data_IF_171853273564
#
_entry.id   IF_171853273564
#
_cell.length_a   1.000
_cell.length_b   1.000
_cell.length_c   1.000
_cell.angle_alpha   90.00
_cell.angle_beta   90.00
_cell.angle_gamma   90.00
#
_symmetry.space_group_name_H-M   'P 1'
#
loop_
_entity.id
_entity.type
_entity.pdbx_description
1 polymer ?
#
# COMPACT_ATOMS: atom_id res chain seq x y z
N UNK A 1 29.98 -2.90 13.41
CA UNK A 1 28.24 -3.17 13.24
C UNK A 1 27.80 -3.16 12.13
N UNK A 2 28.41 -4.39 11.05
CA UNK A 2 28.44 -4.37 9.50
C UNK A 2 26.80 -4.23 9.29
N UNK A 3 26.72 -3.27 8.00
CA UNK A 3 25.30 -3.02 7.17
C UNK A 3 24.51 -4.79 6.82
N UNK A 4 23.25 -3.99 7.58
CA UNK A 4 22.49 -5.17 7.85
C UNK A 4 21.13 -5.04 6.56
N UNK A 5 21.14 -3.93 6.44
CA UNK A 5 20.32 -3.63 4.70
C UNK A 5 21.03 -3.15 3.76
N UNK A 6 20.86 -3.10 2.51
CA UNK A 6 21.28 -2.27 1.80
C UNK A 6 20.02 -1.73 0.93
N UNK A 7 20.33 -0.13 0.80
CA UNK A 7 18.95 0.72 -0.19
C UNK A 7 19.23 0.19 -1.84
N UNK A 8 18.28 -0.20 -2.63
CA UNK A 8 18.09 0.34 -3.64
C UNK A 8 17.59 1.60 -4.10
N UNK A 9 18.70 2.65 -4.68
CA UNK A 9 18.52 3.59 -4.93
C UNK A 9 18.99 4.07 -6.34
N UNK A 10 18.44 3.93 -6.99
CA UNK A 10 18.24 4.40 -8.52
C UNK A 10 17.90 6.40 -8.21
N UNK A 11 18.81 6.72 -8.14
CA UNK A 11 18.50 8.49 -8.03
C UNK A 11 17.48 8.54 -9.01
N UNK A 12 17.01 9.52 -8.68
CA UNK A 12 15.72 10.33 -8.98
C UNK A 12 16.63 11.32 -10.56
N UNK A 13 16.62 10.08 -11.43
CA UNK A 13 17.16 10.71 -12.53
C UNK A 13 16.27 10.16 -14.01
N UNK A 14 15.06 9.46 -13.39
CA UNK A 14 14.12 9.28 -14.59
C UNK A 14 13.49 10.47 -15.26
N UNK A 15 13.94 12.01 -15.19
CA UNK A 15 12.88 12.85 -16.29
C UNK A 15 14.32 13.14 -17.21
N UNK A 16 15.29 12.47 -17.31
CA UNK A 16 16.03 12.67 -18.68
C UNK A 16 16.27 11.51 -19.28
N UNK A 17 16.32 10.62 -19.15
CA UNK A 17 16.93 8.83 -19.45
C UNK A 17 15.50 7.91 -19.85
N UNK A 18 15.08 8.55 -20.06
CA UNK A 18 13.67 8.30 -20.74
C UNK A 18 14.02 6.97 -21.63
N UNK A 19 14.39 5.93 -21.65
CA UNK A 19 14.01 4.87 -22.88
C UNK A 19 14.82 3.56 -22.46
N UNK A 20 15.34 3.12 -21.35
CA UNK A 20 16.15 1.76 -20.62
C UNK A 20 15.62 1.60 -19.01
N UNK A 21 14.94 0.86 -19.21
CA UNK A 21 14.65 -0.16 -18.10
C UNK A 21 15.93 -0.65 -17.32
N UNK A 22 17.03 -0.67 -17.56
CA UNK A 22 18.31 -1.06 -17.55
C UNK A 22 18.84 -0.60 -15.77
N UNK A 23 18.63 0.26 -15.52
CA UNK A 23 19.27 0.83 -14.29
C UNK A 23 18.71 0.42 -12.89
N UNK A 24 17.73 -0.02 -12.50
CA UNK A 24 16.80 -0.85 -11.64
C UNK A 24 17.48 -2.25 -11.57
N UNK A 25 17.52 -3.05 -12.64
CA UNK A 25 18.05 -4.35 -12.94
C UNK A 25 19.56 -4.74 -12.53
N UNK A 26 20.22 -3.34 -13.16
CA UNK A 26 21.95 -3.46 -12.85
C UNK A 26 22.01 -3.29 -10.94
N UNK A 27 20.89 -2.72 -10.39
CA UNK A 27 21.17 -2.20 -8.83
C UNK A 27 21.02 -3.28 -8.57
N UNK A 28 19.64 -4.09 -8.52
CA UNK A 28 19.48 -5.62 -8.38
C UNK A 28 20.25 -6.81 -8.44
N UNK A 29 20.62 -6.49 -9.81
CA UNK A 29 21.80 -7.84 -9.78
C UNK A 29 22.85 -7.26 -8.40
N UNK A 30 23.89 -6.81 -9.00
CA UNK A 30 24.29 -5.50 -8.19
C UNK A 30 24.35 -5.85 -6.60
N UNK A 31 23.02 -5.79 -5.73
CA UNK A 31 22.66 -6.05 -4.53
C UNK A 31 22.98 -7.86 -4.14
N UNK A 32 22.15 -7.97 -5.22
CA UNK A 32 21.71 -9.67 -4.99
C UNK A 32 23.16 -10.63 -4.83
N UNK A 33 24.37 -9.82 -6.11
CA UNK A 33 25.79 -10.65 -5.63
C UNK A 33 25.88 -10.25 -3.92
N UNK A 34 26.01 -9.47 -3.57
CA UNK A 34 26.22 -8.83 -1.93
C UNK A 34 25.48 -9.81 -1.31
N UNK A 35 24.84 -10.82 -1.31
CA UNK A 35 23.78 -11.52 -0.16
C UNK A 35 23.45 -11.14 0.97
N UNK A 36 23.27 -9.89 1.18
CA UNK A 36 22.38 -9.31 1.99
C UNK A 36 21.17 -9.80 2.87
N UNK A 37 21.18 -9.63 4.03
CA UNK A 37 20.14 -10.25 4.73
C UNK A 37 18.50 -9.29 4.74
N UNK A 38 18.57 -8.46 4.09
CA UNK A 38 17.50 -7.76 3.57
C UNK A 38 17.71 -7.03 2.50
N UNK A 39 16.84 -6.73 1.72
CA UNK A 39 16.71 -5.43 0.52
C UNK A 39 15.55 -4.50 0.66
N UNK A 40 16.03 -3.12 0.58
CA UNK A 40 14.83 -2.11 0.62
C UNK A 40 15.46 -1.12 -0.99
N UNK A 41 13.69 -1.27 -1.14
CA UNK A 41 13.23 -0.73 -2.71
C UNK A 41 12.84 0.99 -1.86
N UNK A 42 13.71 1.32 -2.86
CA UNK A 42 13.70 3.38 -2.43
C UNK A 42 13.27 3.81 -3.23
N UNK A 43 12.94 4.87 -3.38
CA UNK A 43 13.20 6.67 -4.68
C UNK A 43 11.50 6.35 -5.03
N UNK A 44 10.33 5.45 -3.97
CA UNK A 44 9.12 5.49 -4.51
C UNK A 44 7.88 6.27 -3.78
N UNK A 45 8.83 7.39 -2.85
CA UNK A 45 7.90 8.17 -1.84
C UNK A 45 7.50 9.59 -2.25
N UNK A 46 6.38 9.52 -3.21
CA UNK A 46 5.45 10.66 -2.89
C UNK A 46 5.48 11.30 -4.32
N UNK A 47 5.67 10.94 -5.19
CA UNK A 47 5.94 12.02 -6.50
C UNK A 47 5.44 11.47 -7.89
N UNK A 48 5.56 10.00 -8.12
CA UNK A 48 5.14 9.66 -9.23
C UNK A 48 3.73 9.37 -9.55
N UNK A 49 3.65 8.88 -10.30
CA UNK A 49 2.53 7.92 -11.17
C UNK A 49 2.15 6.62 -10.56
N UNK A 50 1.12 6.84 -10.11
CA UNK A 50 0.64 5.21 -9.92
C UNK A 50 1.07 3.96 -10.12
N UNK A 51 1.03 4.18 -12.20
CA UNK A 51 1.29 2.75 -12.66
C UNK A 51 2.59 2.88 -12.59
N UNK A 52 3.63 3.99 -12.82
CA UNK A 52 5.33 3.89 -12.50
C UNK A 52 4.89 3.08 -11.07
N UNK A 53 4.48 3.64 -10.60
CA UNK A 53 4.33 3.29 -8.45
C UNK A 53 4.62 1.97 -8.73
N UNK A 54 3.44 0.85 -9.02
CA UNK A 54 3.00 -0.38 -8.66
C UNK A 54 4.26 -1.27 -9.66
N UNK A 55 4.62 -0.86 -10.92
CA UNK A 55 5.49 -1.49 -12.01
C UNK A 55 6.93 -1.58 -11.55
N UNK A 56 6.96 -0.67 -10.53
CA UNK A 56 8.33 -0.39 -10.25
C UNK A 56 8.99 -1.26 -9.13
N UNK A 57 7.68 -1.94 -8.41
CA UNK A 57 7.68 -2.26 -6.81
C UNK A 57 7.51 -3.80 -7.59
N UNK A 58 6.57 -4.44 -8.46
CA UNK A 58 6.79 -5.68 -9.30
C UNK A 58 8.25 -6.24 -9.86
N UNK A 59 8.50 -4.98 -10.63
CA UNK A 59 10.03 -4.82 -10.95
C UNK A 59 11.24 -5.75 -10.36
N UNK A 60 11.20 -5.15 -9.13
CA UNK A 60 12.08 -5.11 -7.96
C UNK A 60 11.90 -6.47 -7.35
N UNK A 61 10.75 -6.51 -6.98
CA UNK A 61 10.15 -7.86 -6.25
C UNK A 61 10.50 -9.06 -6.94
N UNK A 62 10.66 -8.96 -8.12
CA UNK A 62 10.61 -10.05 -9.13
C UNK A 62 12.16 -10.58 -9.22
N UNK A 63 12.78 -9.43 -8.93
CA UNK A 63 14.47 -9.61 -9.44
C UNK A 63 15.00 -9.84 -7.89
N UNK A 64 14.09 -9.74 -6.42
CA UNK A 64 15.15 -9.75 -5.59
C UNK A 64 14.62 -11.15 -4.64
N UNK A 65 15.83 -12.02 -3.86
CA UNK A 65 15.85 -13.19 -3.11
C UNK A 65 14.56 -13.06 -2.28
N UNK A 66 13.59 -14.23 -2.97
CA UNK A 66 12.77 -14.92 -2.02
C UNK A 66 12.67 -15.30 -0.74
N UNK A 67 14.22 -16.05 -0.17
CA UNK A 67 14.36 -15.64 1.11
C UNK A 67 14.64 -14.72 2.09
N UNK A 68 14.92 -13.17 1.17
CA UNK A 68 15.34 -12.42 1.87
C UNK A 68 14.22 -11.48 2.17
N UNK A 69 14.06 -10.69 3.71
CA UNK A 69 12.66 -9.86 3.55
C UNK A 69 13.32 -8.40 2.56
N UNK A 70 11.68 -7.84 1.92
CA UNK A 70 12.09 -6.73 0.91
C UNK A 70 11.41 -5.47 1.34
N UNK A 71 11.71 -4.55 2.24
CA UNK A 71 11.41 -3.25 2.61
C UNK A 71 11.30 -2.20 1.21
N UNK A 72 10.10 -1.91 1.51
CA UNK A 72 9.50 -0.64 0.85
C UNK A 72 9.62 0.67 1.56
N UNK A 73 10.20 1.58 1.39
CA UNK A 73 10.46 2.86 1.46
C UNK A 73 9.66 3.66 1.15
N UNK A 74 8.63 4.49 2.23
CA UNK A 74 7.85 5.30 2.09
C UNK A 74 6.45 5.27 2.13
N UNK A 75 6.05 4.21 2.06
CA UNK A 75 4.23 3.82 1.56
C UNK A 75 3.94 3.41 2.73
N UNK A 76 2.70 4.33 2.82
CA UNK A 76 2.23 4.65 4.30
C UNK A 76 0.43 4.58 3.49
N UNK A 77 0.02 4.65 2.66
CA UNK A 77 -1.55 4.60 2.18
C UNK A 77 -1.99 2.87 2.31
N UNK A 78 -2.97 2.99 3.27
CA UNK A 78 -3.51 1.51 3.38
C UNK A 78 -3.79 0.38 1.92
N UNK A 79 -4.28 1.16 0.90
CA UNK A 79 -4.55 0.41 -0.24
C UNK A 79 -3.24 0.21 -1.01
N UNK A 80 -2.15 1.22 -0.65
CA UNK A 80 -0.78 0.77 -1.48
C UNK A 80 -0.31 -0.37 -0.22
N UNK A 81 -0.37 -0.40 0.90
CA UNK A 81 0.38 -1.47 1.47
C UNK A 81 0.04 -2.77 1.60
N UNK A 82 -1.53 -2.64 0.89
CA UNK A 82 -2.07 -4.05 0.40
C UNK A 82 -1.72 -4.52 -0.83
N UNK A 83 -1.43 -3.17 -1.91
CA UNK A 83 -0.99 -3.99 -2.93
C UNK A 83 0.35 -3.92 -3.74
N UNK A 84 1.35 -3.26 -2.58
CA UNK A 84 2.61 -3.93 -2.67
C UNK A 84 3.01 -5.27 -2.01
N UNK A 85 2.26 -5.84 -0.90
CA UNK A 85 2.14 -6.73 -0.58
C UNK A 85 1.30 -7.76 -1.16
N UNK A 86 0.76 -7.40 -2.55
CA UNK A 86 0.62 -8.53 -3.42
C UNK A 86 1.61 -9.04 -4.12
N UNK A 87 2.28 -7.82 -4.50
CA UNK A 87 3.08 -7.66 -5.78
C UNK A 87 4.55 -8.39 -4.69
N UNK A 88 4.47 -8.74 -3.40
CA UNK A 88 5.25 -9.36 -2.68
C UNK A 88 6.67 -8.42 -1.79
N UNK A 89 5.84 -7.42 -1.41
CA UNK A 89 6.80 -6.85 -0.37
C UNK A 89 6.23 -7.33 0.73
N UNK A 90 7.62 -6.87 2.05
CA UNK A 90 7.45 -7.76 3.55
C UNK A 90 7.21 -6.47 4.72
N UNK A 91 8.09 -5.42 4.36
CA UNK A 91 8.37 -4.38 5.10
C UNK A 91 7.77 -3.00 4.87
N UNK A 92 7.46 -2.06 5.69
CA UNK A 92 6.65 -0.99 5.15
C UNK A 92 6.73 0.51 6.28
N UNK A 93 7.40 1.32 5.75
CA UNK A 93 6.98 2.58 6.30
C UNK A 93 6.79 4.24 5.90
N UNK A 94 6.00 4.64 7.05
CA UNK A 94 5.45 6.13 6.69
C UNK A 94 5.23 6.92 7.59
N UNK A 95 5.46 8.28 7.90
CA UNK A 95 4.56 9.14 8.52
C UNK A 95 3.60 9.60 8.05
N UNK A 96 2.74 8.64 7.09
CA UNK A 96 1.42 9.13 6.87
C UNK A 96 0.44 8.81 8.07
N UNK A 97 -0.06 7.50 9.10
CA UNK A 97 -0.39 8.05 10.10
C UNK A 97 -0.62 9.16 10.69
N UNK A 98 0.60 9.66 11.33
CA UNK A 98 1.23 10.75 11.86
C UNK A 98 0.87 12.04 11.34
N UNK A 99 1.04 12.14 10.17
CA UNK A 99 0.94 13.31 9.41
C UNK A 99 -0.30 13.53 9.45
N UNK A 100 -1.48 13.01 9.07
CA UNK A 100 -2.62 12.77 8.36
C UNK A 100 -3.06 12.98 9.88
N UNK A 101 -3.45 12.50 10.98
CA UNK A 101 -3.58 12.97 12.62
C UNK A 101 -3.49 14.64 13.04
N UNK A 102 -2.44 14.74 12.07
CA UNK A 102 -2.09 16.73 12.88
C UNK A 102 -2.91 17.11 11.74
N UNK A 103 -3.56 16.90 10.66
CA UNK A 103 -4.44 16.93 9.69
C UNK A 103 -5.64 17.31 10.73
N UNK A 104 -6.21 16.61 11.87
CA UNK A 104 -7.19 16.38 12.24
C UNK A 104 -7.79 15.35 11.42
N UNK A 105 -7.55 14.27 10.66
CA UNK A 105 -8.09 13.04 9.85
C UNK A 105 -7.38 12.06 10.45
N UNK A 106 -8.31 11.27 10.10
CA UNK A 106 -8.64 9.55 11.24
C UNK A 106 -8.65 8.68 10.11
N UNK A 107 -8.17 7.28 10.12
CA UNK A 107 -8.10 6.53 9.21
C UNK A 107 -9.39 5.59 9.78
N UNK A 108 -10.31 5.08 8.43
CA UNK A 108 -10.95 4.11 9.02
C UNK A 108 -11.11 3.34 7.73
N UNK A 109 -11.40 2.18 7.56
CA UNK A 109 -12.23 1.14 6.61
C UNK A 109 -12.40 1.75 5.15
N UNK A 110 -13.28 2.63 5.32
CA UNK A 110 -13.94 2.99 4.45
C UNK A 110 -12.87 4.32 3.81
N UNK A 111 -11.73 4.41 4.16
CA UNK A 111 -10.92 5.55 3.88
C UNK A 111 -10.70 6.64 4.64
N UNK A 112 -10.59 8.08 4.75
CA UNK A 112 -9.99 9.05 5.91
C UNK A 112 -11.11 9.76 5.86
N UNK A 113 -11.65 9.60 7.36
CA UNK A 113 -12.54 10.50 8.25
C UNK A 113 -11.93 11.80 8.74
N UNK A 114 -12.42 13.10 7.88
CA UNK A 114 -12.19 14.41 8.47
C UNK A 114 -12.57 15.27 9.77
N UNK A 115 -12.21 14.87 10.72
CA UNK A 115 -13.03 15.76 12.00
C UNK A 115 -13.14 16.76 12.33
N UNK A 116 -12.14 17.60 11.10
CA UNK A 116 -12.84 18.96 11.24
C UNK A 116 -13.77 19.30 10.69
N UNK A 117 -14.76 18.79 9.92
CA UNK A 117 -15.88 18.95 9.23
C UNK A 117 -16.85 19.58 10.24
N UNK A 118 -17.91 20.33 10.30
CA UNK A 118 -19.32 20.56 11.09
C UNK A 118 -19.94 19.34 11.21
N UNK A 119 -20.26 18.16 10.16
CA UNK A 119 -20.85 17.21 10.49
C UNK A 119 -20.41 16.36 11.56
N UNK A 120 -19.38 16.50 11.83
CA UNK A 120 -18.76 15.43 13.42
C UNK A 120 -19.01 16.06 14.75
N UNK A 121 -19.30 17.82 14.41
CA UNK A 121 -19.88 18.19 16.01
C UNK A 121 -20.61 18.00 16.63
N UNK A 122 -21.33 17.12 16.02
CA UNK A 122 -22.62 16.49 16.90
C UNK A 122 -22.73 14.81 16.68
N UNK A 123 -21.78 14.42 16.23
CA UNK A 123 -21.45 12.93 16.28
C UNK A 123 -21.35 11.95 17.07
N UNK A 124 -22.01 11.16 17.60
CA UNK A 124 -21.44 10.78 19.14
C UNK A 124 -20.90 9.56 18.89
N UNK A 125 -20.43 9.25 17.38
CA UNK A 125 -20.15 7.77 17.24
C UNK A 125 -18.70 7.60 17.65
N UNK A 126 -18.29 6.77 17.85
CA UNK A 126 -16.65 6.41 17.91
C UNK A 126 -16.12 6.45 16.38
N UNK A 127 -14.73 6.46 16.61
CA UNK A 127 -14.05 7.06 14.96
C UNK A 127 -14.30 6.06 14.21
N UNK A 128 -14.17 4.64 14.90
CA UNK A 128 -14.46 3.01 13.80
C UNK A 128 -15.16 1.84 15.12
N UNK A 129 -16.44 1.43 15.14
CA UNK A 129 -16.91 1.11 16.00
C UNK A 129 -16.16 -0.46 16.31
N UNK A 130 -16.18 -0.66 15.15
CA UNK A 130 -15.15 -2.06 15.13
C UNK A 130 -13.69 -1.78 15.67
N UNK A 131 -13.18 -0.73 16.16
CA UNK A 131 -11.54 -0.52 16.62
C UNK A 131 -11.71 -0.52 18.12
N UNK A 132 -11.09 -1.63 19.08
CA UNK A 132 -10.84 -1.83 19.87
C UNK A 132 -9.85 -0.69 20.81
N UNK A 133 -9.23 -0.28 20.33
CA UNK A 133 -8.27 1.25 20.51
C UNK A 133 -9.03 1.56 21.22
N UNK A 134 -8.17 2.28 22.24
CA UNK A 134 -8.36 3.00 23.52
C UNK A 134 -9.48 4.75 23.08
N UNK A 135 -8.77 5.20 22.06
CA UNK A 135 -9.82 6.02 20.98
C UNK A 135 -11.08 5.98 21.01
N UNK A 136 -11.24 4.93 20.04
CA UNK A 136 -12.71 4.61 19.83
C UNK A 136 -13.38 4.08 20.94
N UNK A 137 -12.99 3.07 22.23
CA UNK A 137 -13.77 3.34 23.16
C UNK A 137 -14.18 4.53 23.97
N UNK A 138 -13.31 5.55 24.20
CA UNK A 138 -13.63 6.26 25.36
C UNK A 138 -14.08 7.81 24.68
N UNK A 139 -13.96 7.89 23.22
CA UNK A 139 -14.18 9.30 22.88
C UNK A 139 -14.88 9.03 21.48
N UNK A 140 -15.98 10.41 20.99
CA UNK A 140 -16.74 10.30 20.42
C UNK A 140 -16.27 11.49 18.84
N UNK A 141 -16.99 11.10 17.78
CA UNK A 141 -16.36 12.18 16.88
C UNK A 141 -16.63 13.54 17.26
N UNK A 142 -17.32 14.15 17.94
CA UNK A 142 -17.77 15.44 18.25
C UNK A 142 -16.52 15.66 19.31
N UNK A 143 -16.44 14.83 20.31
CA UNK A 143 -15.44 15.36 21.41
C UNK A 143 -14.43 15.12 20.74
N UNK A 144 -13.60 14.70 19.65
CA UNK A 144 -12.50 14.72 18.97
C UNK A 144 -12.51 15.98 17.76
N UNK A 145 -13.70 16.31 17.57
CA UNK A 145 -13.82 17.39 16.56
C UNK A 145 -13.36 18.84 17.33
N UNK A 146 -14.08 19.23 18.67
CA UNK A 146 -13.68 19.91 19.32
C UNK A 146 -12.37 19.82 19.74
N UNK A 147 -11.37 19.13 19.99
CA UNK A 147 -10.37 18.41 20.81
C UNK A 147 -9.73 19.00 18.89
N UNK A 148 -9.69 18.68 18.19
CA UNK A 148 -8.76 18.38 17.02
C UNK A 148 -8.74 20.57 16.58
N UNK A 149 -9.67 20.66 16.84
CA UNK A 149 -9.78 22.22 16.46
C UNK A 149 -9.62 23.06 17.61
N UNK A 150 -9.58 22.71 18.70
CA UNK A 150 -9.04 23.45 19.98
C UNK A 150 -7.50 23.23 20.42
N UNK A 151 -7.51 21.88 20.49
CA UNK A 151 -6.28 21.99 21.38
C UNK A 151 -5.26 20.88 20.72
N UNK A 152 -3.92 20.75 20.67
CA UNK A 152 -2.92 19.53 20.29
C UNK A 152 -3.65 17.99 20.53
N UNK A 153 -3.77 18.06 21.81
CA UNK A 153 -3.90 16.62 22.30
C UNK A 153 -4.76 15.84 21.47
N UNK A 154 -5.78 16.55 20.58
CA UNK A 154 -6.69 15.84 19.61
C UNK A 154 -5.82 15.81 18.36
N UNK A 155 -4.44 15.96 18.61
CA UNK A 155 -3.41 15.16 17.18
C UNK A 155 -2.53 13.93 17.85
N UNK A 156 -3.09 14.13 18.93
CA UNK A 156 -2.10 13.26 19.84
C UNK A 156 -2.89 11.45 19.64
N UNK A 157 -4.37 12.01 19.83
CA UNK A 157 -5.67 10.74 20.02
C UNK A 157 -5.36 10.06 18.54
N UNK A 158 -5.61 11.25 17.74
CA UNK A 158 -5.70 10.45 15.91
C UNK A 158 -4.52 9.82 15.73
N UNK A 159 -2.97 10.38 16.32
CA UNK A 159 -1.86 9.81 16.37
C UNK A 159 -1.88 8.48 16.63
N UNK A 160 -2.27 8.36 17.43
CA UNK A 160 -2.65 6.24 18.50
C UNK A 160 -3.87 5.88 17.58
N UNK A 161 -4.52 6.61 17.49
CA UNK A 161 -5.88 5.58 16.24
C UNK A 161 -5.69 5.13 15.42
N UNK A 162 -4.71 6.14 14.32
CA UNK A 162 -4.16 6.08 12.80
C UNK A 162 -2.98 4.87 13.03
N UNK A 163 -1.78 4.76 13.86
CA UNK A 163 -1.16 3.83 14.44
C UNK A 163 -1.32 2.51 14.79
N UNK A 164 -2.98 2.54 15.43
CA UNK A 164 -3.30 0.88 15.88
C UNK A 164 -4.46 0.54 14.80
N UNK A 165 -4.72 1.80 13.88
CA UNK A 165 -5.53 1.07 12.53
C UNK A 165 -4.36 0.74 11.08
N UNK A 166 -3.24 0.72 11.66
CA UNK A 166 -1.74 0.52 10.69
C UNK A 166 -1.56 -0.50 11.17
N UNK A 167 -1.27 -0.66 12.35
CA UNK A 167 -0.97 -2.08 13.00
C UNK A 167 -2.01 -3.39 13.03
N UNK A 168 -3.25 -2.98 12.80
CA UNK A 168 -4.29 -3.94 12.60
C UNK A 168 -4.17 -3.97 11.18
N UNK A 169 -4.32 -3.39 10.05
CA UNK A 169 -4.32 -3.73 8.90
C UNK A 169 -2.97 -4.75 8.20
N UNK A 170 -1.44 -4.24 8.88
CA UNK A 170 -0.87 -5.45 8.92
C UNK A 170 -1.10 -7.08 9.67
N UNK A 171 -1.80 -7.13 10.85
CA UNK A 171 -1.70 -8.09 11.16
C UNK A 171 -2.85 -8.82 10.51
N UNK A 172 -4.17 -8.28 9.96
CA UNK A 172 -5.43 -9.07 9.27
C UNK A 172 -4.51 -9.06 8.08
N UNK A 173 -3.40 -8.36 7.09
CA UNK A 173 -3.30 -8.64 5.98
C UNK A 173 -2.34 -10.10 6.36
N UNK A 174 -1.16 -9.95 7.32
CA UNK A 174 -0.40 -11.39 7.31
C UNK A 174 -0.90 -12.42 8.12
N UNK A 175 -2.24 -12.57 8.53
CA UNK A 175 -3.12 -13.46 8.86
C UNK A 175 -3.54 -14.08 7.87
N UNK A 176 -4.48 -13.19 7.19
CA UNK A 176 -4.91 -14.25 5.67
C UNK A 176 -4.08 -14.74 4.83
N UNK A 177 -2.19 -14.24 4.57
CA UNK A 177 -1.72 -14.98 4.20
C UNK A 177 -1.12 -16.61 4.74
N UNK A 178 -1.18 -16.62 5.91
CA UNK A 178 -1.03 -17.39 7.35
C UNK A 178 -2.10 -18.69 6.97
N UNK A 179 -3.40 -17.83 6.80
CA UNK A 179 -5.01 -18.78 6.44
C UNK A 179 -5.07 -18.81 5.21
N UNK A 180 -3.96 -19.11 4.11
CA UNK A 180 -4.07 -19.02 2.33
C UNK A 180 -5.22 -18.59 2.18
N UNK A 181 -6.04 -17.24 2.73
CA UNK A 181 -7.12 -16.30 2.28
C UNK A 181 -7.15 -15.10 1.80
N UNK A 182 -6.03 -14.80 1.19
CA UNK A 182 -5.44 -13.29 0.95
C UNK A 182 -5.73 -13.15 -0.04
N UNK A 183 -6.43 -13.79 -1.34
CA UNK A 183 -7.62 -12.79 -2.36
C UNK A 183 -8.60 -12.49 -1.97
N UNK A 184 -9.13 -13.31 -0.97
CA UNK A 184 -10.59 -12.74 0.05
C UNK A 184 -10.50 -11.72 0.70
N UNK A 185 -9.05 -11.75 1.42
CA UNK A 185 -9.10 -10.47 2.13
C UNK A 185 -8.71 -8.92 1.35
N UNK A 186 -8.27 -9.21 -0.10
CA UNK A 186 -8.02 -7.79 -1.01
C UNK A 186 -9.06 -7.82 -1.63
N UNK A 187 -10.12 -8.73 -1.87
CA UNK A 187 -11.60 -8.35 -2.51
C UNK A 187 -12.35 -8.09 -1.40
N UNK A 188 -12.34 -8.18 0.01
CA UNK A 188 -13.10 -7.59 1.22
C UNK A 188 -12.42 -6.16 1.30
N UNK A 189 -11.38 -5.59 1.26
CA UNK A 189 -10.82 -4.59 1.63
C UNK A 189 -11.11 -3.59 0.45
N UNK A 190 -11.38 -4.11 -0.82
CA UNK A 190 -11.73 -3.09 -1.79
C UNK A 190 -12.77 -2.98 -1.87
N UNK A 191 -13.73 -4.09 -1.69
CA UNK A 191 -14.85 -3.65 -1.25
C UNK A 191 -15.51 -2.41 -0.59
N UNK A 192 -14.81 -2.34 0.46
CA UNK A 192 -15.42 -1.52 1.93
C UNK A 192 -14.50 -0.49 1.61
N UNK A 193 -13.61 -0.04 0.76
CA UNK A 193 -13.05 1.00 0.07
C UNK A 193 -13.41 2.07 -0.78
N UNK A 194 -14.16 0.67 -1.57
CA UNK A 194 -14.18 1.03 -2.73
C UNK A 194 -16.32 0.91 -2.97
N UNK A 195 -16.62 1.15 -2.14
CA UNK A 195 -18.37 0.32 -2.18
C UNK A 195 -19.15 0.85 -3.74
N UNK A 196 -18.61 1.80 -4.22
CA UNK A 196 -19.44 1.88 -5.48
C UNK A 196 -18.56 1.16 -6.90
N UNK A 197 -18.03 0.13 -6.24
CA UNK A 197 -16.97 -0.77 -7.32
C UNK A 197 -15.93 0.28 -8.44
N UNK A 198 -15.35 1.55 -8.44
CA UNK A 198 -14.65 2.02 -8.45
C UNK A 198 -13.36 1.81 -8.49
N UNK A 199 -13.16 1.04 -7.90
CA UNK A 199 -12.01 0.55 -8.07
C UNK A 199 -10.55 1.17 -9.71
N UNK A 200 -9.71 2.11 -8.92
CA UNK A 200 -8.20 2.81 -10.04
C UNK A 200 -7.71 1.49 -10.76
N UNK A 201 -7.67 1.81 -12.34
CA UNK A 201 -7.28 1.38 -13.15
C UNK A 201 -5.79 0.67 -12.57
N UNK A 202 -4.99 1.36 -12.19
CA UNK A 202 -3.37 0.97 -11.61
C UNK A 202 -3.67 -0.02 -10.84
N UNK A 203 -4.54 -0.26 -10.20
CA UNK A 203 -4.91 -1.86 -9.06
C UNK A 203 -4.86 -2.83 -9.40
N UNK A 204 -6.21 -2.40 -10.52
CA UNK A 204 -6.42 -3.64 -11.67
C UNK A 204 -5.30 -4.07 -12.04
N UNK A 205 -4.29 -3.56 -12.91
CA UNK A 205 -2.91 -4.16 -13.49
C UNK A 205 -1.91 -4.79 -12.49
N UNK A 206 -1.97 -4.07 -10.57
CA UNK A 206 -1.01 -4.07 -10.20
C UNK A 206 -1.79 -5.84 -9.85
N UNK A 207 -2.94 -6.07 -9.41
CA UNK A 207 -3.94 -7.32 -9.05
C UNK A 207 -3.79 -8.33 -10.13
N UNK A 208 -3.63 -8.02 -11.18
CA UNK A 208 -3.36 -8.98 -12.49
C UNK A 208 -2.09 -9.63 -12.43
N UNK A 209 -1.15 -8.49 -12.26
CA UNK A 209 0.31 -9.28 -12.15
C UNK A 209 0.42 -9.70 -11.03
N UNK A 210 -0.53 -9.85 -9.59
CA UNK A 210 -0.06 -10.53 -8.71
C UNK A 210 -0.94 -11.90 -8.67
N UNK A 211 -1.56 -11.85 -9.80
CA UNK A 211 -2.53 -13.01 -10.07
C UNK A 211 -3.74 -13.05 -8.63
N UNK A 212 -4.20 -12.04 -8.47
CA UNK A 212 -5.52 -12.06 -8.02
C UNK A 212 -6.74 -11.62 -8.61
N UNK A 213 -7.69 -11.98 -9.14
CA UNK A 213 -8.97 -11.99 -9.89
C UNK A 213 -9.97 -11.08 -8.72
N UNK A 214 -9.80 -9.68 -9.06
CA UNK A 214 -10.80 -8.43 -8.41
C UNK A 214 -11.72 -8.15 -9.49
N UNK A 215 -12.31 -9.07 -10.48
CA UNK A 215 -13.51 -8.69 -11.43
C UNK A 215 -14.70 -8.43 -10.84
N UNK A 216 -15.19 -9.25 -9.55
CA UNK A 216 -16.04 -9.12 -8.83
C UNK A 216 -16.11 -8.00 -8.11
N UNK A 217 -15.00 -7.24 -7.46
CA UNK A 217 -15.38 -5.88 -7.18
C UNK A 217 -15.27 -4.46 -7.75
N UNK A 218 -15.82 -4.74 -9.04
CA UNK A 218 -15.64 -3.46 -9.82
C UNK A 218 -17.24 -3.18 -10.92
N UNK A 219 -17.60 -1.99 -11.68
CA UNK A 219 -19.13 -2.25 -11.82
C UNK A 219 -18.81 -2.33 -13.49
N UNK A 220 -19.28 -2.65 -14.42
CA UNK A 220 -19.43 -3.45 -15.61
C UNK A 220 -18.59 -2.23 -16.59
N UNK A 221 -18.78 -0.92 -16.29
CA UNK A 221 -18.23 0.48 -16.63
C UNK A 221 -16.83 0.81 -16.78
N UNK A 222 -16.37 -0.37 -15.90
CA UNK A 222 -14.74 0.08 -15.16
C UNK A 222 -14.14 -1.49 -15.99
N UNK A 223 -14.58 -2.04 -16.82
CA UNK A 223 -14.30 -3.37 -17.30
C UNK A 223 -13.92 -3.40 -18.46
N UNK A 224 -14.62 -2.45 -19.24
CA UNK A 224 -14.68 -2.53 -20.85
C UNK A 224 -14.46 -1.55 -21.33
N UNK A 225 -13.40 -1.49 -22.59
CA UNK A 225 -12.46 -0.11 -22.90
C UNK A 225 -11.34 -0.36 -22.17
N UNK A 226 -10.37 -1.36 -22.32
CA UNK A 226 -9.08 -1.81 -23.39
C UNK A 226 -8.74 -2.94 -23.97
N UNK A 227 -10.12 -3.64 -24.43
CA UNK A 227 -9.41 -4.84 -25.17
C UNK A 227 -9.68 -4.35 -26.63
N UNK A 228 -8.22 -4.41 -27.38
CA UNK A 228 -7.80 -4.19 -28.59
C UNK A 228 -6.71 -2.86 -28.55
N UNK A 229 -5.45 -2.86 -28.36
CA UNK A 229 -4.58 -3.12 -29.47
C UNK A 229 -3.34 -3.52 -28.76
N UNK A 230 -2.43 -4.29 -29.35
CA UNK A 230 -1.56 -5.33 -29.02
C UNK A 230 -0.47 -4.36 -29.54
N UNK A 231 0.11 -2.96 -28.77
CA UNK A 231 1.60 -3.11 -29.18
C UNK A 231 2.69 -4.23 -27.94
N UNK A 232 3.47 -5.25 -28.80
CA UNK A 232 3.78 -6.11 -28.52
C UNK A 232 4.80 -6.14 -27.57
N UNK A 233 4.49 -6.36 -25.95
CA UNK A 233 5.57 -7.13 -24.93
C UNK A 233 5.75 -8.47 -25.37
N UNK A 234 6.21 -8.94 -25.25
CA UNK A 234 6.76 -10.29 -25.29
C UNK A 234 6.43 -10.95 -23.58
N UNK A 235 5.13 -11.65 -23.23
CA UNK A 235 5.43 -11.98 -22.04
C UNK A 235 5.95 -13.41 -21.59
N UNK A 236 6.54 -13.64 -22.52
CA UNK A 236 7.69 -14.92 -22.47
C UNK A 236 9.10 -14.52 -21.65
N UNK A 237 9.09 -12.87 -21.67
CA UNK A 237 10.58 -13.25 -20.68
C UNK A 237 10.33 -12.85 -19.41
N UNK A 238 8.84 -12.63 -18.61
CA UNK A 238 8.92 -12.79 -17.35
C UNK A 238 8.46 -13.94 -16.79
N UNK A 239 8.63 -15.35 -17.50
CA UNK A 239 8.40 -16.56 -16.85
C UNK A 239 9.32 -17.21 -16.66
N UNK A 240 10.10 -17.17 -15.39
CA UNK A 240 11.57 -18.25 -15.02
C UNK A 240 10.19 -19.73 -15.77
N UNK A 241 11.17 -20.42 -16.70
CA UNK A 241 10.49 -22.05 -16.62
C UNK A 241 9.78 -23.02 -15.78
N UNK A 242 9.53 -23.15 -15.03
CA UNK A 242 8.71 -24.03 -14.01
C UNK A 242 9.20 -25.25 -15.12
N UNK A 243 10.02 -25.77 -14.22
CA UNK A 243 10.08 -27.56 -14.80
C UNK A 243 10.27 -27.43 -12.86
N UNK A 244 8.94 -27.99 -12.10
CA UNK A 244 8.80 -28.52 -10.80
C UNK A 244 9.18 -29.97 -11.73
N UNK A 245 10.20 -30.91 -10.62
CA UNK A 245 9.67 -32.24 -10.61
C UNK A 245 8.55 -33.06 -10.13
#
# INVERSE_FOLDING_TARGET
MHERYAFMQSMQFDKLLCNSCNSRDICVRGLVERNLPGYAIGGLAGGEDKDSFWRVVAQCTAGLPEDKPRYVMGVGYPLDIVVCSALGADMYDCVYPTRTARFGSALVPEGVLKLKQNAMATDERPIDPSCPCMVCKNYTRAYLHCLVTKDPMGSQLLSYHNLSFMARLSRDLHMSILEGRFPEFVRGFLRVQFPKGDVPKWVHNAMEVAGIDISECCTPTNCQHDAMEAAGVDISEFCPPTRCP
#
